data_IF_720266363124
#
_entry.id   IF_720266363124
#
_cell.length_a   1.000
_cell.length_b   1.000
_cell.length_c   1.000
_cell.angle_alpha   90.00
_cell.angle_beta   90.00
_cell.angle_gamma   90.00
#
_symmetry.space_group_name_H-M   'P 1'
#
loop_
_entity.id
_entity.type
_entity.pdbx_description
1 polymer ?
#
# COMPACT_ATOMS: atom_id res chain seq x y z
N UNK A 1 -6.85 -9.33 -14.37
CA UNK A 1 -7.69 -8.50 -13.09
C UNK A 1 -6.95 -7.89 -11.52
N UNK A 2 -6.12 -6.74 -12.35
CA UNK A 2 -4.73 -6.25 -11.39
C UNK A 2 -5.35 -4.42 -11.58
N UNK A 3 -6.28 -4.14 -12.98
CA UNK A 3 -6.66 -3.03 -12.52
C UNK A 3 -7.87 -2.26 -11.53
N UNK A 4 -8.93 -3.40 -11.24
CA UNK A 4 -9.89 -3.19 -10.40
C UNK A 4 -9.21 -2.87 -8.90
N UNK A 5 -7.92 -2.85 -8.38
CA UNK A 5 -7.41 -2.63 -7.25
C UNK A 5 -6.85 -1.34 -7.34
N UNK A 6 -6.69 -0.60 -8.54
CA UNK A 6 -5.78 0.84 -8.37
C UNK A 6 -6.95 1.67 -8.15
N UNK A 7 -7.50 2.56 -7.61
CA UNK A 7 -7.40 4.23 -7.76
C UNK A 7 -7.59 4.89 -9.32
N UNK A 8 -8.89 4.90 -9.99
CA UNK A 8 -8.83 5.44 -11.42
C UNK A 8 -8.08 7.06 -11.49
N UNK A 9 -7.84 7.92 -10.13
CA UNK A 9 -7.55 9.14 -10.29
C UNK A 9 -5.90 8.73 -10.57
N UNK A 10 -5.42 7.86 -9.66
CA UNK A 10 -3.93 7.31 -10.29
C UNK A 10 -3.41 6.81 -11.84
N UNK A 11 -4.99 6.43 -12.80
CA UNK A 11 -4.71 6.68 -13.94
C UNK A 11 -4.56 7.47 -14.92
N UNK A 12 -4.99 8.61 -14.44
CA UNK A 12 -5.28 9.83 -14.54
C UNK A 12 -4.50 10.88 -14.26
N UNK A 13 -3.53 10.96 -13.61
CA UNK A 13 -2.00 11.37 -13.38
C UNK A 13 -1.13 10.97 -14.73
N UNK A 14 -0.70 12.28 -15.70
CA UNK A 14 0.32 12.37 -16.56
C UNK A 14 1.77 12.33 -16.50
N UNK A 15 2.65 11.72 -16.91
CA UNK A 15 4.08 11.66 -17.21
C UNK A 15 4.98 10.70 -15.98
N UNK A 16 6.09 10.32 -16.20
CA UNK A 16 6.69 9.76 -15.09
C UNK A 16 7.12 10.05 -13.59
N UNK A 17 6.14 11.48 -13.18
CA UNK A 17 6.45 12.17 -12.32
C UNK A 17 5.52 10.42 -11.00
N UNK A 18 6.81 10.06 -9.69
CA UNK A 18 6.38 9.53 -8.98
C UNK A 18 4.62 10.10 -8.09
N UNK A 19 3.86 8.86 -8.03
CA UNK A 19 2.10 9.47 -7.37
C UNK A 19 2.55 9.12 -6.07
N UNK A 20 2.28 9.85 -5.25
CA UNK A 20 1.83 9.57 -3.51
C UNK A 20 0.94 8.33 -3.66
N UNK A 21 0.90 7.45 -3.23
CA UNK A 21 -0.74 6.17 -2.68
C UNK A 21 -0.26 5.77 -1.59
N UNK A 22 -1.49 5.24 -0.74
CA UNK A 22 -2.03 4.56 0.02
C UNK A 22 -2.12 2.86 -0.59
N UNK A 23 -1.22 2.16 0.14
CA UNK A 23 -1.42 0.72 -0.48
C UNK A 23 -2.18 -0.32 0.51
N UNK A 24 -3.31 -0.71 0.63
CA UNK A 24 -3.63 -1.17 1.31
C UNK A 24 -3.77 -2.37 1.78
N UNK A 25 -3.70 -3.34 2.46
CA UNK A 25 -3.11 -4.80 2.52
C UNK A 25 -4.81 -5.63 3.04
N UNK A 26 -4.61 -6.85 2.54
CA UNK A 26 -5.90 -7.59 3.17
C UNK A 26 -6.10 -6.84 4.61
N UNK A 27 -7.12 -7.28 5.18
CA UNK A 27 -7.24 -7.23 6.74
C UNK A 27 -6.85 -8.60 7.42
N UNK A 28 -6.19 -8.28 8.51
CA UNK A 28 -5.17 -8.98 9.52
C UNK A 28 -6.62 -9.32 10.51
N UNK A 29 -6.97 -10.46 11.14
CA UNK A 29 -8.02 -10.73 11.87
C UNK A 29 -7.27 -10.78 13.35
N UNK A 30 -7.56 -10.30 14.54
CA UNK A 30 -7.33 -10.27 15.57
C UNK A 30 -7.44 -11.75 16.15
N UNK A 31 -6.70 -12.18 16.34
CA UNK A 31 -6.70 -13.63 17.04
C UNK A 31 -7.08 -13.59 18.45
N UNK A 32 -6.83 -14.57 19.21
CA UNK A 32 -6.80 -15.05 20.74
C UNK A 32 -5.71 -14.47 21.19
N UNK A 33 -4.52 -13.80 20.64
CA UNK A 33 -3.74 -12.77 21.15
C UNK A 33 -3.86 -11.50 20.99
N UNK A 34 -5.59 -10.88 20.92
CA UNK A 34 -5.49 -9.66 21.49
C UNK A 34 -5.12 -8.81 20.16
N UNK A 35 -4.80 -7.56 21.20
CA UNK A 35 -4.33 -6.78 20.27
C UNK A 35 -2.73 -6.01 19.98
N UNK A 36 -2.32 -7.41 20.89
CA UNK A 36 -0.96 -7.39 20.54
C UNK A 36 -0.13 -8.51 19.25
N UNK A 37 -0.86 -9.37 19.13
CA UNK A 37 -1.05 -10.53 18.19
C UNK A 37 -1.50 -9.66 16.69
N UNK A 38 -2.37 -8.68 16.96
CA UNK A 38 -2.80 -7.99 15.43
C UNK A 38 -1.74 -6.90 14.88
N UNK A 39 -0.81 -6.36 16.21
CA UNK A 39 -0.11 -5.41 15.60
C UNK A 39 1.36 -6.38 15.15
N UNK A 40 1.71 -7.74 15.62
CA UNK A 40 2.26 -8.32 14.95
C UNK A 40 1.93 -8.57 13.80
N UNK A 41 1.20 -9.50 13.52
CA UNK A 41 0.43 -9.51 12.54
C UNK A 41 -0.01 -8.97 11.39
N UNK A 42 -0.15 -7.44 11.76
CA UNK A 42 0.36 -6.44 10.11
C UNK A 42 1.49 -5.92 10.18
N UNK A 43 2.21 -6.38 11.14
CA UNK A 43 3.92 -6.44 10.98
C UNK A 43 4.07 -6.59 10.06
N UNK A 44 3.80 -8.43 10.52
CA UNK A 44 4.51 -9.05 9.35
C UNK A 44 3.93 -9.54 8.11
N UNK A 45 2.58 -8.94 7.75
CA UNK A 45 1.48 -8.38 6.68
C UNK A 45 2.21 -7.31 5.67
N UNK A 46 3.43 -6.96 6.56
CA UNK A 46 3.93 -5.33 5.92
C UNK A 46 4.88 -5.55 5.26
N UNK A 47 5.84 -6.38 6.39
CA UNK A 47 7.16 -6.84 6.17
C UNK A 47 7.44 -7.85 4.46
N UNK A 48 6.64 -8.23 4.24
CA UNK A 48 6.61 -8.73 2.77
C UNK A 48 6.14 -7.50 1.79
N UNK A 49 5.46 -6.24 2.07
CA UNK A 49 5.26 -5.59 0.89
C UNK A 49 6.33 -4.77 1.11
N UNK A 50 7.30 -4.03 2.34
CA UNK A 50 8.44 -3.60 2.09
C UNK A 50 9.88 -4.44 1.94
N UNK A 51 9.54 -5.52 1.74
CA UNK A 51 10.92 -6.07 0.98
C UNK A 51 10.50 -6.28 -0.73
N UNK A 52 9.32 -6.45 -1.38
CA UNK A 52 8.94 -5.95 -2.46
C UNK A 52 9.18 -4.37 -3.19
N UNK A 53 8.46 -3.52 -2.43
CA UNK A 53 8.83 -2.28 -2.35
C UNK A 53 10.74 -2.16 -2.70
N UNK A 54 11.56 -2.60 -1.76
CA UNK A 54 12.89 -2.74 -1.89
C UNK A 54 13.57 -3.23 -3.34
N UNK A 55 13.11 -4.31 -3.29
CA UNK A 55 13.49 -5.10 -4.56
C UNK A 55 13.13 -4.25 -5.72
N UNK A 56 11.78 -3.35 -6.13
CA UNK A 56 11.69 -2.38 -6.71
C UNK A 56 12.44 -1.10 -6.85
N UNK A 57 13.60 -1.31 -6.28
CA UNK A 57 14.35 0.45 -5.79
C UNK A 57 13.55 1.12 -5.27
N UNK A 58 12.58 0.94 -4.31
CA UNK A 58 11.58 1.95 -3.79
C UNK A 58 11.89 2.44 -2.88
N UNK A 59 11.97 3.60 -1.76
CA UNK A 59 12.60 4.08 -0.57
C UNK A 59 11.35 5.04 0.39
N UNK A 60 11.68 5.33 1.14
CA UNK A 60 10.67 6.29 1.66
C UNK A 60 9.09 5.61 2.33
N UNK A 61 9.05 4.38 2.34
CA UNK A 61 7.83 4.00 2.59
C UNK A 61 7.53 3.70 4.01
N UNK A 62 6.57 4.11 4.37
CA UNK A 62 5.96 3.89 5.74
C UNK A 62 4.75 3.70 5.99
N UNK A 63 4.80 1.91 7.02
CA UNK A 63 3.04 1.52 7.32
C UNK A 63 2.55 2.20 8.17
N UNK A 64 1.09 1.95 8.07
CA UNK A 64 0.17 2.54 9.01
C UNK A 64 -0.15 1.21 9.46
N UNK A 65 0.12 1.29 10.75
CA UNK A 65 -0.35 -0.21 11.49
C UNK A 65 -2.40 -0.39 11.45
N UNK A 66 -2.79 0.64 12.03
CA UNK A 66 -4.07 0.73 12.08
C UNK A 66 -4.95 0.65 11.32
N UNK A 67 -4.22 0.60 9.67
CA UNK A 67 -5.12 0.36 8.67
C UNK A 67 -4.85 -0.67 7.83
N UNK A 68 -3.90 -1.56 8.40
CA UNK A 68 -2.99 -2.29 7.76
C UNK A 68 -2.40 -1.99 5.83
N UNK A 69 -1.86 -0.38 6.20
CA UNK A 69 -1.32 -0.17 5.24
C UNK A 69 0.05 0.40 5.07
N UNK A 70 0.43 1.01 3.49
CA UNK A 70 1.69 1.05 3.54
C UNK A 70 1.91 2.10 2.88
N UNK A 71 2.09 3.44 3.23
CA UNK A 71 1.91 4.96 2.08
C UNK A 71 3.66 5.04 1.31
N UNK A 72 3.66 5.40 0.46
CA UNK A 72 4.54 5.85 -0.38
C UNK A 72 4.77 5.86 -2.01
N UNK A 73 5.21 6.95 -2.50
CA UNK A 73 5.53 7.41 -3.85
C UNK A 73 6.05 5.99 -4.88
N UNK A 74 5.29 6.17 -5.46
CA UNK A 74 5.51 4.49 -6.89
C UNK A 74 5.42 5.66 -8.44
N UNK A 75 6.28 4.86 -9.08
CA UNK A 75 6.01 5.26 -9.96
C UNK A 75 4.77 4.33 -11.01
N UNK A 76 4.21 5.08 -11.92
CA UNK A 76 3.26 4.07 -12.62
C UNK A 76 3.33 2.45 -12.75
N UNK A 77 4.20 2.12 -13.37
CA UNK A 77 4.70 0.38 -13.66
C UNK A 77 4.65 -0.25 -11.93
N UNK A 78 5.40 0.35 -11.21
CA UNK A 78 5.90 0.19 -9.81
C UNK A 78 4.59 -0.16 -9.05
N UNK A 79 3.27 0.57 -9.16
CA UNK A 79 1.47 0.86 -9.20
C UNK A 79 1.36 -0.66 -9.54
N UNK A 80 1.30 -0.74 -10.92
CA UNK A 80 0.77 -2.15 -11.69
C UNK A 80 1.58 -3.16 -10.99
N UNK A 81 2.84 -3.23 -10.75
CA UNK A 81 3.09 -4.41 -10.25
C UNK A 81 2.22 -4.86 -8.65
N UNK A 82 2.25 -3.71 -7.71
CA UNK A 82 2.04 -3.77 -6.64
C UNK A 82 0.94 -4.18 -6.53
N UNK A 83 -0.30 -3.60 -7.70
CA UNK A 83 -1.86 -3.86 -8.12
C UNK A 83 -1.90 -5.33 -8.00
N UNK A 84 -0.85 -6.45 -8.92
CA UNK A 84 -0.79 -7.67 -9.37
C UNK A 84 -0.90 -8.51 -7.79
N UNK A 85 -0.06 -7.66 -6.52
CA UNK A 85 0.41 -8.88 -5.83
C UNK A 85 -1.26 -9.28 -5.20
N UNK A 86 -1.52 -10.39 -4.64
CA UNK A 86 -1.97 -10.76 -3.56
C UNK A 86 -2.46 -10.43 -2.43
N UNK A 87 -1.64 -10.26 -1.50
CA UNK A 87 -1.69 -9.84 -0.20
C UNK A 87 -2.16 -8.02 -0.39
N UNK A 88 -1.97 -6.93 -1.67
CA UNK A 88 -3.01 -6.04 -1.71
C UNK A 88 -3.94 -5.93 -1.85
N UNK A 89 -4.76 -5.28 -1.52
CA UNK A 89 -6.40 -5.24 -1.36
C UNK A 89 -7.01 -4.12 -2.36
N UNK A 90 -5.91 -2.69 -2.18
CA UNK A 90 -6.31 -1.55 -3.15
C UNK A 90 -5.05 -0.57 -3.05
N UNK A 91 -4.94 -0.22 -4.15
CA UNK A 91 -4.01 1.07 -4.36
C UNK A 91 -4.87 2.38 -4.54
N UNK A 92 -5.22 3.41 -3.14
CA UNK A 92 -5.63 4.39 -3.48
C UNK A 92 -4.68 5.85 -3.55
N UNK A 93 -5.10 7.04 -3.97
CA UNK A 93 -4.14 7.88 -4.62
C UNK A 93 -3.92 8.46 -2.95
N UNK A 94 -2.83 9.18 -2.13
CA UNK A 94 -2.32 9.62 -1.14
C UNK A 94 -2.61 11.45 -1.00
N UNK A 95 -3.79 11.63 -1.22
CA UNK A 95 -4.08 12.92 -1.40
C UNK A 95 -4.05 13.92 0.11
N UNK A 96 -3.26 14.96 0.09
CA UNK A 96 -3.24 15.78 1.71
C UNK A 96 -5.27 16.11 1.19
N UNK A 97 -5.64 15.64 1.97
CA UNK A 97 -7.21 16.00 2.43
C UNK A 97 -6.90 17.47 3.13
N UNK A 98 -7.07 18.73 2.32
CA UNK A 98 -7.47 19.84 2.65
C UNK A 98 -8.58 20.46 3.55
N UNK A 99 -8.12 20.03 4.95
CA UNK A 99 -9.15 20.14 5.80
C UNK A 99 -9.53 21.16 5.93
N UNK A 100 -10.39 21.57 5.30
CA UNK A 100 -10.95 23.37 5.00
C UNK A 100 -12.46 23.24 6.61
#
# INVERSE_FOLDING_TARGET
MSADKVDPAILRVEGDRGVPVVIELHAVAAGEAGLAGLAEQVHDAQAGVFEHLNRLGVTGARGLTLTNAVVVTLSRDQILEMAARSDVRKILLDEPRQVT
#
